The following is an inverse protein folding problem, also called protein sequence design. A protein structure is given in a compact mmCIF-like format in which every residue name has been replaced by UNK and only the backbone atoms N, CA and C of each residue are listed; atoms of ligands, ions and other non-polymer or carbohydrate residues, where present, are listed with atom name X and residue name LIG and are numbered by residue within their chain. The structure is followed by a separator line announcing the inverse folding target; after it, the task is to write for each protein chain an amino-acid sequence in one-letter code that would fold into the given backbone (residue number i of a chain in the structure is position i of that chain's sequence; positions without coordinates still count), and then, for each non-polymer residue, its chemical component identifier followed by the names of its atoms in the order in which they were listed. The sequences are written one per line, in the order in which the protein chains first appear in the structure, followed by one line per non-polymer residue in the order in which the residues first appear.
data_IF_885151118277
#
_entry.id   IF_885151118277
#
_cell.length_a   1.000
_cell.length_b   1.000
_cell.length_c   1.000
_cell.angle_alpha   90.00
_cell.angle_beta   90.00
_cell.angle_gamma   90.00
#
_symmetry.space_group_name_H-M   'P 1'
#
loop_
_entity.id
_entity.type
_entity.pdbx_description
1 polymer ?
#
# COMPACT_ATOMS: atom_id res chain seq x y z
N UNK A 1 1.34 -9.22 4.04
CA UNK A 1 0.62 -7.63 3.86
C UNK A 1 -0.51 -7.95 5.09
N UNK A 2 -1.01 -8.69 5.14
CA UNK A 2 -2.43 -8.46 6.21
C UNK A 2 -1.52 -8.29 7.78
N UNK A 3 -0.28 -8.49 7.85
CA UNK A 3 0.11 -8.58 9.17
C UNK A 3 0.41 -7.02 9.48
N UNK A 4 1.46 -6.28 8.31
CA UNK A 4 1.77 -5.16 8.15
C UNK A 4 0.79 -3.88 8.26
N UNK A 5 -0.79 -4.49 7.78
CA UNK A 5 -1.51 -3.53 7.97
C UNK A 5 -2.29 -3.59 9.53
N UNK A 6 -2.43 -4.61 9.75
CA UNK A 6 -2.46 -4.44 11.39
C UNK A 6 -1.02 -4.11 11.94
N UNK A 7 0.24 -4.21 11.83
CA UNK A 7 0.94 -3.88 12.84
C UNK A 7 1.41 -2.02 12.33
N UNK A 8 0.56 -1.54 11.79
CA UNK A 8 1.05 -0.46 11.17
C UNK A 8 -0.23 0.56 11.16
N UNK A 9 -0.91 0.95 12.09
CA UNK A 9 -2.10 1.78 11.83
C UNK A 9 -1.94 2.92 10.82
N UNK A 10 -1.02 3.66 10.96
CA UNK A 10 -0.37 5.08 9.74
C UNK A 10 -0.68 4.45 8.52
N UNK A 11 0.16 3.53 8.35
CA UNK A 11 -0.07 2.76 6.58
C UNK A 11 -1.62 2.71 6.36
N UNK A 12 -1.97 1.44 7.44
CA UNK A 12 -3.62 1.17 6.77
C UNK A 12 -4.56 2.35 6.94
N UNK A 13 -4.34 3.46 8.09
CA UNK A 13 -5.14 4.70 7.62
C UNK A 13 -4.59 5.34 6.03
N UNK A 14 -3.87 5.34 5.83
CA UNK A 14 -3.20 5.67 3.90
C UNK A 14 -3.73 4.95 3.32
N UNK A 15 -3.60 3.58 3.33
CA UNK A 15 -4.56 2.60 2.11
C UNK A 15 -6.04 3.33 2.29
N UNK A 16 -7.02 3.16 3.21
CA UNK A 16 -8.13 3.49 3.15
C UNK A 16 -8.70 4.93 2.86
N UNK A 17 -7.89 5.59 3.32
CA UNK A 17 -7.95 7.41 2.65
C UNK A 17 -7.85 7.20 1.25
N UNK A 18 -7.31 5.86 0.82
CA UNK A 18 -6.77 6.13 -0.72
C UNK A 18 -7.72 5.46 -1.59
N UNK A 19 -8.62 4.40 -0.84
CA UNK A 19 -9.88 3.56 -1.07
C UNK A 19 -11.12 4.77 -0.85
N UNK A 20 -11.25 5.10 0.14
CA UNK A 20 -12.21 6.41 0.31
C UNK A 20 -12.31 7.70 -1.24
N UNK A 21 -10.45 8.10 -1.70
CA UNK A 21 -10.86 8.85 -2.69
C UNK A 21 -11.15 7.88 -3.29
N UNK A 22 -10.31 6.69 -4.08
CA UNK A 22 -11.11 6.14 -4.84
C UNK A 22 -12.54 5.98 -5.29
N UNK A 23 -13.59 5.36 -4.62
CA UNK A 23 -14.72 5.21 -4.18
C UNK A 23 -15.23 6.87 -4.89
N UNK A 24 -15.09 8.11 -3.97
CA UNK A 24 -15.46 9.37 -4.35
C UNK A 24 -15.60 9.64 -5.97
N UNK A 25 -14.32 9.47 -6.63
CA UNK A 25 -13.92 9.42 -7.83
C UNK A 25 -14.61 8.43 -8.62
N UNK A 26 -15.07 7.33 -8.56
CA UNK A 26 -15.73 6.20 -9.28
C UNK A 26 -17.02 7.31 -9.03
N UNK A 27 -17.58 7.50 -8.15
CA UNK A 27 -18.98 8.18 -8.01
C UNK A 27 -18.92 9.68 -8.93
N UNK A 28 -18.11 10.84 -8.61
CA UNK A 28 -17.96 11.40 -9.64
C UNK A 28 -18.06 11.38 -11.50
N UNK A 29 -17.06 10.16 -11.52
CA UNK A 29 -17.66 9.68 -13.01
C UNK A 29 -18.52 8.91 -13.09
N UNK A 30 -19.40 8.03 -12.57
CA UNK A 30 -20.75 7.67 -12.79
C UNK A 30 -21.66 9.13 -13.06
N UNK A 31 -21.59 9.61 -12.23
CA UNK A 31 -22.33 11.25 -12.19
C UNK A 31 -22.20 11.76 -13.42
N UNK A 32 -21.10 12.35 -13.93
CA UNK A 32 -20.52 12.61 -14.70
C UNK A 32 -20.96 11.97 -16.28
N UNK A 33 -21.04 10.87 -16.18
CA UNK A 33 -21.46 9.79 -17.40
C UNK A 33 -23.20 9.66 -18.05
N UNK A 34 -23.47 10.26 -16.44
CA UNK A 34 -25.56 10.45 -16.62
C UNK A 34 -25.72 8.59 -16.21
N UNK A 35 -25.15 7.86 -15.39
CA UNK A 35 -25.81 6.21 -14.88
C UNK A 35 -26.79 6.22 -14.11
N UNK A 36 -27.99 5.70 -14.75
CA UNK A 36 -28.81 5.20 -14.38
C UNK A 36 -28.97 3.70 -13.64
N UNK A 37 -28.09 3.08 -13.82
CA UNK A 37 -27.79 1.67 -12.97
C UNK A 37 -26.54 1.80 -12.32
N UNK A 38 -26.16 0.30 -11.55
CA UNK A 38 -24.58 0.30 -11.18
C UNK A 38 -24.17 -0.22 -11.72
N UNK A 39 -22.45 0.86 -11.89
CA UNK A 39 -21.61 0.99 -12.96
C UNK A 39 -20.54 0.47 -12.00
N UNK A 40 -19.69 0.10 -12.78
CA UNK A 40 -18.03 -0.99 -12.01
C UNK A 40 -17.09 -0.06 -13.01
N UNK A 41 -16.31 -0.08 -12.10
CA UNK A 41 -14.60 0.64 -12.68
C UNK A 41 -13.96 -0.42 -11.60
N UNK A 42 -12.99 -0.66 -13.03
CA UNK A 42 -11.43 -1.45 -12.44
C UNK A 42 -10.70 -0.33 -11.58
N UNK A 43 -9.87 -1.05 -10.48
CA UNK A 43 -9.08 -0.10 -9.65
C UNK A 43 -7.96 -0.59 -10.07
N UNK A 44 -6.90 0.63 -10.32
CA UNK A 44 -5.11 0.12 -10.28
C UNK A 44 -4.73 1.52 -10.01
N UNK A 45 -4.11 1.38 -8.77
CA UNK A 45 -3.82 2.48 -8.77
C UNK A 45 -2.17 2.72 -9.03
N UNK A 46 -1.27 3.64 -9.47
CA UNK A 46 0.27 4.12 -9.55
C UNK A 46 0.71 2.85 -8.37
N UNK A 47 2.20 2.77 -8.87
CA UNK A 47 3.08 2.74 -6.99
C UNK A 47 3.32 3.59 -6.47
N UNK A 48 3.34 3.67 -4.92
CA UNK A 48 3.34 5.15 -3.91
C UNK A 48 4.43 4.52 -2.99
N UNK A 49 5.56 5.17 -2.71
CA UNK A 49 6.17 5.14 -1.74
C UNK A 49 5.40 5.27 -0.39
N UNK A 50 5.82 4.59 0.37
CA UNK A 50 5.60 4.61 1.95
C UNK A 50 6.82 4.13 2.89
N UNK A 51 6.97 5.04 4.18
CA UNK A 51 8.33 4.70 5.02
C UNK A 51 7.83 4.57 6.04
N UNK A 52 8.27 3.29 6.74
CA UNK A 52 8.00 2.48 8.15
C UNK A 52 9.62 3.49 8.86
N UNK A 53 8.67 4.38 9.57
CA UNK A 53 9.98 4.92 10.66
C UNK A 53 10.20 3.71 12.06
N UNK A 54 11.35 3.80 12.63
CA UNK A 54 11.74 3.19 13.68
C UNK A 54 10.90 3.57 14.88
N UNK A 55 10.17 4.36 14.87
CA UNK A 55 8.99 4.99 15.78
C UNK A 55 7.48 4.46 15.56
N UNK A 56 7.54 3.75 14.47
CA UNK A 56 6.01 2.99 14.37
C UNK A 56 6.17 1.47 14.66
N UNK A 57 7.19 0.94 13.87
CA UNK A 57 7.70 -0.47 14.41
C UNK A 57 8.98 -0.57 13.64
N UNK A 58 9.59 -0.93 15.23
CA UNK A 58 11.05 -1.44 14.85
C UNK A 58 11.66 -2.47 13.55
N UNK A 59 10.79 -3.61 14.15
CA UNK A 59 10.71 -4.88 12.73
C UNK A 59 10.69 -4.83 11.43
N UNK A 60 9.40 -3.49 11.53
CA UNK A 60 9.30 -3.31 10.03
C UNK A 60 9.80 -2.27 9.73
N UNK A 61 10.61 -1.85 10.12
CA UNK A 61 11.37 -0.35 9.94
C UNK A 61 12.81 -1.33 9.64
N UNK A 62 13.39 -2.30 10.45
CA UNK A 62 14.80 -2.88 10.19
C UNK A 62 14.90 -3.99 9.10
N UNK A 63 12.94 -4.54 9.04
CA UNK A 63 13.16 -5.79 7.53
C UNK A 63 12.53 -4.92 6.50
N UNK A 64 12.03 -3.89 6.30
CA UNK A 64 11.81 -3.37 4.98
C UNK A 64 12.23 -1.26 5.17
N UNK A 65 11.43 -1.06 6.33
CA UNK A 65 12.16 0.55 6.16
C UNK A 65 11.37 1.54 5.48
N UNK A 66 11.96 1.48 3.81
CA UNK A 66 10.97 1.73 2.69
C UNK A 66 10.17 1.26 2.05
N UNK A 67 9.01 0.99 1.23
CA UNK A 67 8.09 0.26 0.50
C UNK A 67 7.86 0.82 -0.68
N UNK A 68 7.43 0.49 -1.52
CA UNK A 68 6.20 1.14 -2.53
C UNK A 68 5.16 -0.25 -2.17
N UNK A 69 3.91 0.45 -2.63
CA UNK A 69 2.35 -0.40 -2.59
C UNK A 69 1.62 0.30 -3.81
N UNK A 70 0.51 -0.57 -4.16
CA UNK A 70 -0.34 -0.15 -5.06
C UNK A 70 -1.88 -1.20 -4.66
N UNK A 71 -2.65 -0.25 -4.79
CA UNK A 71 -4.07 -0.98 -4.71
C UNK A 71 -5.02 -1.19 -5.81
N UNK A 72 -5.54 -2.73 -6.12
CA UNK A 72 -5.82 -3.39 -7.35
C UNK A 72 -6.92 -3.58 -7.38
N UNK A 73 -8.08 -3.85 -8.15
CA UNK A 73 -9.43 -4.51 -7.53
C UNK A 73 -10.92 -4.05 -8.51
N UNK A 74 -11.83 -3.57 -8.36
CA UNK A 74 -13.15 -2.94 -8.52
C UNK A 74 -13.77 -2.22 -7.44
N UNK A 75 -14.22 -1.34 -8.21
CA UNK A 75 -15.57 -0.35 -7.65
C UNK A 75 -16.95 -0.50 -7.69
N UNK A 76 -17.56 -0.70 -8.03
CA UNK A 76 -19.22 -0.59 -8.21
C UNK A 76 -19.93 0.62 -7.28
N UNK A 77 -20.57 1.70 -8.44
CA UNK A 77 -20.93 2.91 -8.05
C UNK A 77 -22.51 2.07 -8.11
N UNK A 78 -23.24 2.93 -7.04
CA UNK A 78 -25.02 2.48 -7.34
C UNK A 78 -25.53 4.05 -7.28
N UNK A 79 -26.44 4.64 -8.08
CA UNK A 79 -27.12 5.27 -8.69
C UNK A 79 -28.34 5.44 -7.40
N UNK A 80 -28.43 6.17 -6.60
CA UNK A 80 -30.10 6.26 -5.85
C UNK A 80 -31.40 6.21 -6.90
N UNK A 81 -31.89 5.66 -5.43
CA UNK A 81 -33.06 5.33 -5.95
C UNK A 81 -33.93 6.19 -6.67
N UNK A 82 -34.07 7.48 -5.69
CA UNK A 82 -34.90 8.37 -5.86
C UNK A 82 -34.17 9.75 -6.09
N UNK A 83 -34.64 10.74 -7.17
CA UNK A 83 -34.09 11.93 -7.64
C UNK A 83 -33.17 12.71 -6.11
N UNK A 84 -32.04 12.97 -6.31
CA UNK A 84 -31.21 13.75 -4.99
C UNK A 84 -31.21 13.11 -4.19
N UNK A 85 -30.96 11.69 -4.13
CA UNK A 85 -30.55 10.49 -3.54
C UNK A 85 -29.19 10.43 -3.71
N UNK A 86 -28.11 9.92 -2.13
CA UNK A 86 -26.95 9.67 -2.09
C UNK A 86 -26.55 8.80 -2.84
N UNK A 87 -25.41 8.83 -3.68
CA UNK A 87 -24.99 7.93 -4.57
C UNK A 87 -23.50 7.15 -3.47
N UNK A 88 -23.54 5.63 -3.51
CA UNK A 88 -22.93 4.80 -2.98
C UNK A 88 -21.93 3.85 -3.67
N UNK A 89 -21.01 2.92 -2.96
CA UNK A 89 -20.27 2.32 -3.61
C UNK A 89 -19.83 1.19 -2.80
N UNK A 90 -19.80 0.16 -3.67
CA UNK A 90 -18.68 -1.24 -3.07
C UNK A 90 -17.86 -1.55 -3.57
N UNK A 91 -16.71 -1.39 -2.87
CA UNK A 91 -15.36 -1.49 -3.49
C UNK A 91 -14.83 -3.09 -2.93
N UNK A 92 -14.16 -4.12 -3.95
CA UNK A 92 -13.33 -4.80 -3.56
C UNK A 92 -12.08 -4.71 -4.09
N UNK A 93 -11.10 -4.75 -2.87
CA UNK A 93 -9.13 -4.15 -3.49
C UNK A 93 -8.53 -5.25 -2.36
N UNK A 94 -7.23 -5.59 -3.18
CA UNK A 94 -6.39 -5.98 -2.63
C UNK A 94 -5.31 -4.68 -2.31
N UNK A 95 -4.07 -5.40 -1.42
CA UNK A 95 -2.63 -4.22 -1.54
C UNK A 95 -2.04 -5.29 -1.90
N UNK A 96 -1.52 -4.40 -3.05
CA UNK A 96 -0.06 -5.30 -3.10
C UNK A 96 1.24 -4.56 -2.52
N UNK A 97 2.80 -5.07 -2.17
CA UNK A 97 3.48 -4.23 -1.82
C UNK A 97 5.09 -4.92 -2.30
N UNK A 98 5.99 -3.96 -2.64
CA UNK A 98 7.06 -4.93 -3.09
C UNK A 98 8.34 -3.52 -2.46
N UNK A 99 8.94 -4.35 -2.58
CA UNK A 99 11.07 -3.44 -1.88
C UNK A 99 11.74 -4.21 -2.51
N UNK A 100 12.46 -3.51 -3.16
CA UNK A 100 13.91 -3.98 -3.63
C UNK A 100 15.43 -3.46 -3.27
N UNK A 101 15.43 -3.77 -2.27
CA UNK A 101 16.45 -3.08 -1.02
C UNK A 101 17.67 -2.98 -1.86
N UNK A 102 17.94 -1.44 -2.29
CA UNK A 102 19.21 -1.14 -3.13
C UNK A 102 20.54 -0.60 -1.84
N UNK A 103 21.09 -1.36 -2.02
CA UNK A 103 22.91 -0.93 -1.34
C UNK A 103 23.33 0.45 -1.33
N UNK A 104 22.38 1.22 -1.00
CA UNK A 104 22.91 3.18 -1.16
C UNK A 104 24.05 3.22 -0.03
N UNK A 105 25.30 3.27 -1.00
CA UNK A 105 26.59 3.06 0.07
C UNK A 105 26.27 4.34 1.08
N UNK A 106 25.75 5.29 1.41
CA UNK A 106 25.57 6.48 2.23
C UNK A 106 24.48 5.84 3.61
N UNK A 107 23.98 4.94 3.56
CA UNK A 107 23.00 4.60 4.45
C UNK A 107 24.04 3.57 5.52
N UNK A 108 23.21 3.30 6.75
CA UNK A 108 23.63 2.16 7.64
C UNK A 108 22.90 2.29 8.89
N UNK A 109 22.48 1.10 9.58
CA UNK A 109 22.02 0.69 10.74
C UNK A 109 22.35 0.09 12.00
N UNK A 110 21.77 0.99 12.93
CA UNK A 110 22.61 0.31 14.27
C UNK A 110 21.51 -0.97 14.57
N UNK A 111 22.35 -2.05 14.32
CA UNK A 111 21.30 -3.35 15.00
C UNK A 111 21.55 -3.77 15.78
N UNK A 112 22.10 -3.67 16.50
CA UNK A 112 22.81 -3.94 17.99
C UNK A 112 23.81 -2.90 19.15
N UNK A 113 23.57 -2.59 20.16
CA UNK A 113 24.29 -1.83 20.91
C UNK A 113 26.01 -1.86 20.20
N UNK A 114 26.31 -0.77 20.22
CA UNK A 114 27.97 -0.76 19.87
C UNK A 114 27.97 -1.30 17.91
N UNK A 115 27.32 -2.36 17.48
CA UNK A 115 27.28 -2.64 16.07
C UNK A 115 26.32 -1.72 15.12
N UNK A 116 26.98 -0.85 14.72
CA UNK A 116 26.41 -0.46 13.26
C UNK A 116 26.88 -1.12 11.89
N UNK A 117 26.05 -1.60 11.31
CA UNK A 117 26.14 -2.11 9.75
C UNK A 117 25.54 -1.29 8.98
N UNK A 118 27.00 -0.90 7.75
CA UNK A 118 26.51 -0.30 6.92
C UNK A 118 25.94 -0.89 5.55
N UNK A 119 25.31 -0.29 5.01
CA UNK A 119 24.80 -0.75 3.35
C UNK A 119 26.24 -1.74 2.60
N UNK A 120 27.34 -0.45 2.82
CA UNK A 120 28.31 -0.78 2.00
C UNK A 120 29.21 -2.39 2.63
N UNK A 121 28.87 -2.67 4.28
CA UNK A 121 29.44 -4.14 4.45
C UNK A 121 28.31 -4.71 4.03
N UNK A 122 27.40 -4.67 4.03
CA UNK A 122 26.17 -5.67 3.39
C UNK A 122 26.42 -6.01 1.47
N UNK A 123 26.63 -5.12 1.02
CA UNK A 123 27.25 -4.70 -0.24
C UNK A 123 28.19 -5.72 -0.56
N UNK A 124 29.82 -5.61 0.12
CA UNK A 124 30.39 -6.56 0.00
C UNK A 124 30.20 -7.71 0.83
N UNK A 125 29.79 -7.91 1.37
CA UNK A 125 29.13 -9.21 1.63
C UNK A 125 28.52 -9.93 1.12
N UNK A 126 27.52 -9.04 0.44
CA UNK A 126 26.40 -9.86 -0.43
C UNK A 126 27.46 -10.22 -1.88
N UNK A 127 28.74 -9.50 -2.72
CA UNK A 127 29.44 -9.70 -3.51
C UNK A 127 30.69 -10.71 -2.75
N UNK A 128 30.78 -11.31 -1.84
CA UNK A 128 31.84 -12.09 -1.08
C UNK A 128 30.74 -13.79 -1.46
N UNK A 129 29.56 -13.37 -1.42
CA UNK A 129 28.41 -14.79 -1.30
C UNK A 129 27.76 -15.35 0.24
N UNK A 130 28.45 -14.08 0.85
CA UNK A 130 27.95 -14.63 2.26
C UNK A 130 26.42 -13.82 2.68
N UNK A 131 26.25 -12.91 2.17
CA UNK A 131 24.87 -12.22 2.49
C UNK A 131 24.30 -12.31 0.78
N UNK A 132 22.61 -11.72 0.54
CA UNK A 132 22.01 -12.04 -0.80
C UNK A 132 20.78 -10.94 -0.24
N UNK A 133 20.80 -9.98 -1.45
CA UNK A 133 19.49 -9.52 -1.71
C UNK A 133 18.50 -9.99 -1.60
N UNK A 134 17.33 -9.75 -1.65
CA UNK A 134 15.91 -10.42 -2.07
C UNK A 134 15.33 -9.44 -2.53
N UNK A 135 14.38 -9.78 -3.38
CA UNK A 135 13.33 -8.23 -4.00
C UNK A 135 12.04 -9.04 -2.82
N UNK A 136 11.30 -8.26 -1.96
CA UNK A 136 10.33 -8.75 -1.02
C UNK A 136 9.11 -7.91 -1.81
N UNK A 137 7.91 -9.07 -2.14
CA UNK A 137 6.83 -8.70 -2.16
C UNK A 137 5.59 -9.61 -1.66
N UNK A 138 4.35 -8.92 -1.90
CA UNK A 138 3.40 -9.56 -1.08
C UNK A 138 1.93 -8.74 -1.14
N UNK A 139 0.59 -9.71 -1.33
CA UNK A 139 -0.57 -9.05 -1.36
C UNK A 139 -1.26 -9.20 -0.36
N UNK A 140 -1.92 -8.39 0.34
CA UNK A 140 -2.98 -8.37 1.32
C UNK A 140 -4.15 -9.54 0.89
N UNK A 141 -5.00 -10.16 1.93
CA UNK A 141 -6.32 -10.63 1.43
C UNK A 141 -7.25 -9.37 0.56
N UNK A 142 -7.96 -10.09 -0.19
CA UNK A 142 -9.00 -9.22 -0.91
C UNK A 142 -10.11 -8.75 0.21
N UNK A 143 -9.99 -6.79 0.53
CA UNK A 143 -11.08 -6.28 1.55
C UNK A 143 -12.12 -5.87 0.79
N UNK A 144 -13.47 -6.04 1.06
CA UNK A 144 -14.81 -5.15 0.53
C UNK A 144 -15.28 -4.10 1.74
N UNK A 145 -15.31 -2.89 1.04
CA UNK A 145 -15.81 -1.98 1.55
C UNK A 145 -16.52 -1.70 0.95
N UNK A 146 -17.64 -0.11 1.86
CA UNK A 146 -18.47 1.01 0.92
C UNK A 146 -18.71 1.92 1.78
N UNK A 147 -19.09 3.12 0.54
CA UNK A 147 -19.11 4.44 1.15
C UNK A 147 -20.00 5.21 0.42
N UNK A 148 -20.18 5.78 1.04
CA UNK A 148 -20.91 7.72 0.15
C UNK A 148 -20.45 8.19 -1.23
#
# INVERSE_FOLDING_TARGET
MNQMLEDLPEFRNEVDGARRGLGAAAIEQAQQAGADGPVTFPVNTAWTGHYIGEEHDKNWFLATGGMQYDINGSVTVHPPEEEGGEWTYTMTTEVNFRDQYNWDGGKGTDVLPGLHVSDKVLADMHRAGVAQEFPMYGTSDSTTTEGP
#
